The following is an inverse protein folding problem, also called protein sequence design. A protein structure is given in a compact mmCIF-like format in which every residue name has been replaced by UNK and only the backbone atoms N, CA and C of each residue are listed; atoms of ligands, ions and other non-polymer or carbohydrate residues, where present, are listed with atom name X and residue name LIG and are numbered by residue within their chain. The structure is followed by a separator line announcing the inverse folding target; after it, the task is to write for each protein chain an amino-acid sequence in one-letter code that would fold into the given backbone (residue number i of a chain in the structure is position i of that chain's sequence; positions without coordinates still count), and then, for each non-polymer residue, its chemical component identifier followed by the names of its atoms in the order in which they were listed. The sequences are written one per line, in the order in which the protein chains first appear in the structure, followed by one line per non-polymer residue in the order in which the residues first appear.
data_IF_018708967667
#
_entry.id   IF_018708967667
#
_cell.length_a   1.000
_cell.length_b   1.000
_cell.length_c   1.000
_cell.angle_alpha   90.00
_cell.angle_beta   90.00
_cell.angle_gamma   90.00
#
_symmetry.space_group_name_H-M   'P 1'
#
loop_
_entity.id
_entity.type
_entity.pdbx_description
1 polymer ?
#
# COMPACT_ATOMS: atom_id res chain seq x y z
N UNK A 1 9.60 -12.11 -30.81
CA UNK A 1 9.66 -12.61 -29.50
C UNK A 1 9.54 -11.78 -28.19
N UNK A 2 8.57 -12.29 -27.53
CA UNK A 2 8.22 -12.07 -26.42
C UNK A 2 7.56 -10.58 -26.15
N UNK A 3 6.45 -10.21 -26.10
CA UNK A 3 5.51 -8.84 -25.63
C UNK A 3 5.47 -9.53 -24.22
N UNK A 4 6.54 -9.79 -23.86
CA UNK A 4 6.47 -10.23 -22.02
C UNK A 4 6.93 -9.62 -21.19
N UNK A 5 7.11 -7.97 -21.33
CA UNK A 5 7.48 -7.05 -20.06
C UNK A 5 6.09 -5.87 -20.15
N UNK A 6 5.36 -5.81 -20.88
CA UNK A 6 4.33 -4.84 -20.44
C UNK A 6 2.94 -5.45 -20.09
N UNK A 7 2.52 -6.40 -20.67
CA UNK A 7 1.49 -7.00 -20.02
C UNK A 7 1.66 -8.12 -18.77
N UNK A 8 2.43 -8.73 -18.63
CA UNK A 8 2.64 -9.41 -17.44
C UNK A 8 3.46 -8.22 -16.16
N UNK A 9 4.16 -7.04 -16.30
CA UNK A 9 4.53 -5.52 -15.56
C UNK A 9 2.77 -4.87 -15.08
N UNK A 10 1.40 -5.22 -16.21
CA UNK A 10 0.28 -4.80 -15.61
C UNK A 10 0.07 -5.62 -14.72
N UNK A 11 -0.71 -6.57 -14.76
CA UNK A 11 -0.90 -7.95 -13.75
C UNK A 11 -0.33 -7.96 -12.64
N UNK A 12 0.98 -7.90 -12.75
CA UNK A 12 1.78 -7.66 -11.14
C UNK A 12 1.36 -6.42 -10.39
N UNK A 13 1.78 -5.82 -11.47
CA UNK A 13 1.18 -4.24 -10.29
C UNK A 13 0.03 -3.82 -10.17
N UNK A 14 -1.09 -4.68 -10.99
CA UNK A 14 -2.28 -4.44 -10.67
C UNK A 14 -2.65 -5.12 -9.41
N UNK A 15 -2.02 -6.57 -8.95
CA UNK A 15 -2.10 -7.32 -7.76
C UNK A 15 -0.74 -7.01 -7.01
N UNK A 16 0.20 -5.76 -7.31
CA UNK A 16 0.27 -4.97 -5.93
C UNK A 16 0.10 -4.21 -5.41
N UNK A 17 -0.74 -3.24 -5.79
CA UNK A 17 -1.76 -2.22 -5.77
C UNK A 17 -2.85 -3.18 -4.48
N UNK A 18 -3.34 -3.95 -5.43
CA UNK A 18 -4.82 -4.55 -4.30
C UNK A 18 -3.90 -5.19 -3.01
N UNK A 19 -3.12 -5.78 -3.02
CA UNK A 19 -2.11 -6.01 -2.03
C UNK A 19 -1.77 -4.84 -1.08
N UNK A 20 -1.18 -4.04 -1.81
CA UNK A 20 -0.77 -2.39 -0.50
C UNK A 20 -2.07 -1.81 -0.15
N UNK A 21 -3.17 -2.04 -0.85
CA UNK A 21 -4.11 -1.53 -0.45
C UNK A 21 -4.99 -2.02 0.36
N UNK A 22 -5.27 -3.33 0.54
CA UNK A 22 -5.59 -4.39 1.28
C UNK A 22 -4.69 -4.40 2.90
N UNK A 23 -3.56 -4.35 3.04
CA UNK A 23 -2.53 -4.23 3.78
C UNK A 23 -3.15 -2.33 4.60
N UNK A 24 -2.95 -1.85 3.90
CA UNK A 24 -2.99 -0.43 4.06
C UNK A 24 -4.76 -0.51 5.38
N UNK A 25 -6.01 -1.27 4.78
CA UNK A 25 -6.81 -1.24 5.33
C UNK A 25 -6.75 -2.44 6.55
N UNK A 26 -6.25 -3.07 6.73
CA UNK A 26 -5.64 -3.89 7.97
C UNK A 26 -5.30 -3.14 9.25
N UNK A 27 -4.07 -2.30 8.51
CA UNK A 27 -3.24 -1.70 9.48
C UNK A 27 -3.87 -0.61 9.67
N UNK A 28 -5.40 -0.06 9.21
CA UNK A 28 -5.60 1.27 10.08
C UNK A 28 -6.76 1.20 10.32
N UNK A 29 -7.49 -0.46 10.12
CA UNK A 29 -8.72 -1.05 11.48
C UNK A 29 -8.43 -1.53 12.53
N UNK A 30 -6.26 -2.02 12.68
CA UNK A 30 -5.73 -2.21 13.60
C UNK A 30 -5.88 -0.82 14.69
N UNK A 31 -5.24 0.00 13.84
CA UNK A 31 -5.46 1.03 14.74
C UNK A 31 -6.29 1.35 15.22
N UNK A 32 -7.64 1.83 14.87
CA UNK A 32 -8.94 2.16 15.37
C UNK A 32 -9.35 1.03 16.49
N UNK A 33 -8.88 0.46 16.39
CA UNK A 33 -9.23 -0.70 17.20
C UNK A 33 -8.31 -0.85 18.26
N UNK A 34 -7.00 -0.02 18.58
CA UNK A 34 -5.78 -0.14 19.61
C UNK A 34 -6.16 1.39 19.71
N UNK A 35 -6.81 2.37 19.03
CA UNK A 35 -7.30 3.73 19.94
C UNK A 35 -8.24 3.41 20.63
N UNK A 36 -9.61 2.73 20.30
CA UNK A 36 -10.72 2.59 21.22
C UNK A 36 -10.42 1.85 22.41
N UNK A 37 -9.40 0.67 22.64
CA UNK A 37 -9.04 0.74 23.53
C UNK A 37 -7.74 1.11 25.07
N UNK A 38 -7.60 2.30 24.54
CA UNK A 38 -7.17 3.18 25.49
C UNK A 38 -5.69 2.82 25.24
N UNK A 39 -4.85 2.69 23.71
CA UNK A 39 -3.09 2.27 24.07
C UNK A 39 -2.35 3.61 24.55
N UNK A 40 -1.38 3.51 25.51
CA UNK A 40 -0.50 4.50 25.71
C UNK A 40 -0.07 5.42 24.33
N UNK A 41 -0.04 6.56 24.71
CA UNK A 41 0.05 7.73 23.86
C UNK A 41 1.36 7.81 23.38
N UNK A 42 2.38 7.33 23.91
CA UNK A 42 3.91 6.80 23.54
C UNK A 42 3.72 5.76 22.73
N UNK A 43 2.71 4.85 22.18
CA UNK A 43 2.95 4.06 21.45
C UNK A 43 1.73 4.25 19.81
N UNK A 44 1.84 5.25 19.97
CA UNK A 44 0.72 5.83 18.81
C UNK A 44 1.46 6.98 17.77
N UNK A 45 2.75 7.15 18.03
CA UNK A 45 3.60 7.86 17.13
C UNK A 45 3.89 6.62 16.55
N UNK A 46 4.14 5.33 17.10
CA UNK A 46 4.91 4.25 16.17
C UNK A 46 3.81 3.76 15.18
N UNK A 47 2.78 3.61 15.82
CA UNK A 47 1.54 3.55 14.72
C UNK A 47 0.92 4.22 13.87
N UNK A 48 1.36 5.27 14.06
CA UNK A 48 1.18 6.52 13.08
C UNK A 48 2.27 6.33 11.58
N UNK A 49 3.60 6.05 12.62
CA UNK A 49 4.32 6.03 11.61
C UNK A 49 4.65 4.84 10.84
N UNK A 50 3.89 3.51 10.72
CA UNK A 50 3.85 2.46 10.51
C UNK A 50 2.76 2.80 9.51
N UNK A 51 1.64 3.66 9.80
CA UNK A 51 0.42 3.78 8.68
C UNK A 51 1.12 4.38 7.44
N UNK A 52 2.06 6.06 8.13
CA UNK A 52 2.86 6.65 6.84
C UNK A 52 3.39 5.58 5.75
N UNK A 53 4.08 5.00 6.29
CA UNK A 53 4.88 4.11 5.45
C UNK A 53 3.80 3.21 4.14
N UNK A 54 3.18 2.72 5.23
CA UNK A 54 2.14 1.59 4.16
C UNK A 54 0.98 2.55 3.09
N UNK A 55 0.70 3.79 3.44
CA UNK A 55 0.41 5.36 2.81
C UNK A 55 1.56 5.28 1.40
N UNK A 56 2.77 5.41 1.92
CA UNK A 56 3.64 6.02 1.11
C UNK A 56 3.94 4.70 0.20
N UNK A 57 3.80 3.69 0.36
CA UNK A 57 4.22 2.17 -0.18
C UNK A 57 3.14 1.96 -1.14
N UNK A 58 1.53 2.39 -0.97
CA UNK A 58 0.39 2.54 -1.88
C UNK A 58 0.47 3.33 -2.66
N UNK A 59 0.94 4.58 -2.48
CA UNK A 59 1.15 5.79 -3.38
C UNK A 59 2.15 5.40 -4.43
N UNK A 60 3.51 4.44 -4.16
CA UNK A 60 4.69 4.21 -4.81
C UNK A 60 3.97 3.18 -5.99
N UNK A 61 3.16 2.51 -5.72
CA UNK A 61 2.64 1.07 -6.38
C UNK A 61 1.81 1.70 -7.38
N UNK A 62 0.92 2.94 -7.21
CA UNK A 62 0.12 3.70 -8.03
C UNK A 62 0.50 4.31 -8.88
N UNK A 63 1.71 5.14 -8.70
CA UNK A 63 3.02 5.36 -9.17
C UNK A 63 3.67 4.87 -10.60
N UNK A 64 3.77 3.24 -9.97
CA UNK A 64 4.00 2.28 -11.01
C UNK A 64 3.68 1.67 -11.72
N UNK A 65 1.91 1.73 -11.49
CA UNK A 65 0.76 1.45 -12.42
C UNK A 65 0.54 2.03 -13.36
N UNK A 66 0.38 3.55 -12.72
CA UNK A 66 0.28 4.65 -13.81
C UNK A 66 1.30 4.97 -14.84
N UNK A 67 2.83 4.66 -13.90
CA UNK A 67 3.96 4.90 -15.42
C UNK A 67 3.73 3.67 -16.04
N UNK A 68 3.63 2.66 -15.71
CA UNK A 68 3.48 1.35 -17.16
C UNK A 68 1.74 1.61 -18.09
N UNK A 69 1.20 2.22 -17.27
CA UNK A 69 -0.09 2.66 -18.17
C UNK A 69 0.35 3.65 -19.32
N UNK A 70 1.18 4.30 -18.67
CA UNK A 70 1.63 5.93 -20.00
C UNK A 70 3.12 5.31 -20.58
N UNK A 71 3.42 4.27 -20.35
CA UNK A 71 4.51 4.07 -21.01
C UNK A 71 4.15 2.68 -22.43
N UNK A 72 2.89 2.25 -22.19
CA UNK A 72 2.15 1.77 -23.40
C UNK A 72 1.65 2.57 -24.24
#
# INVERSE_FOLDING_TARGET
GFYGVGGIGIIISLLAVGLAAFSLVIDFDGIVRMAQYGVEEKESWRCAFGLMVSLVWLYLEILRLLAILNRN
#
